data_IF_884846874970
#
_entry.id   IF_884846874970
#
_cell.length_a   1.000
_cell.length_b   1.000
_cell.length_c   1.000
_cell.angle_alpha   90.00
_cell.angle_beta   90.00
_cell.angle_gamma   90.00
#
_symmetry.space_group_name_H-M   'P 1'
#
loop_
_entity.id
_entity.type
_entity.pdbx_description
1 polymer ?
#
# COMPACT_ATOMS: atom_id res chain seq x y z
N UNK A 1 -23.92 15.28 20.00
CA UNK A 1 -22.77 14.59 20.22
C UNK A 1 -22.35 14.66 18.22
N UNK A 2 -21.17 15.46 17.94
CA UNK A 2 -20.55 16.07 16.74
C UNK A 2 -20.01 14.59 16.07
N UNK A 3 -20.33 14.19 15.09
CA UNK A 3 -19.17 13.77 14.20
C UNK A 3 -18.26 14.61 13.34
N UNK A 4 -17.23 14.68 13.52
CA UNK A 4 -15.98 15.27 13.07
C UNK A 4 -15.67 14.75 11.62
N UNK A 5 -16.07 15.75 10.91
CA UNK A 5 -15.83 15.47 9.17
C UNK A 5 -14.84 16.17 8.68
N UNK A 6 -13.82 15.68 8.23
CA UNK A 6 -13.01 16.01 7.37
C UNK A 6 -12.95 16.28 5.88
N UNK A 7 -12.94 16.59 4.88
CA UNK A 7 -12.88 16.35 3.46
C UNK A 7 -11.68 16.89 2.59
N UNK A 8 -11.33 15.84 1.95
CA UNK A 8 -10.40 16.34 0.70
C UNK A 8 -10.97 16.29 -0.55
N UNK A 9 -10.06 17.41 -1.26
CA UNK A 9 -10.64 17.62 -3.12
C UNK A 9 -9.28 17.40 -3.45
N UNK A 10 -9.28 16.46 -4.84
CA UNK A 10 -8.03 16.40 -5.51
C UNK A 10 -8.48 16.59 -6.59
N UNK A 11 -7.94 17.18 -7.84
CA UNK A 11 -8.04 17.00 -9.33
C UNK A 11 -7.30 16.55 -10.10
N UNK A 12 -7.45 15.46 -10.54
CA UNK A 12 -6.71 14.40 -11.90
C UNK A 12 -7.21 15.05 -13.16
N UNK A 13 -6.57 15.49 -14.44
CA UNK A 13 -6.87 15.74 -15.36
C UNK A 13 -8.61 16.28 -15.38
N UNK A 14 -9.32 15.77 -16.06
CA UNK A 14 -10.77 16.13 -16.06
C UNK A 14 -11.48 15.60 -15.14
N UNK A 15 -10.89 15.34 -14.03
CA UNK A 15 -11.72 14.27 -12.57
C UNK A 15 -11.74 15.18 -11.50
N UNK A 16 -12.85 15.33 -10.81
CA UNK A 16 -12.93 15.75 -9.73
C UNK A 16 -13.20 14.21 -8.61
N UNK A 17 -12.17 14.23 -7.59
CA UNK A 17 -12.66 13.61 -6.49
C UNK A 17 -12.85 14.03 -5.37
N UNK A 18 -13.80 13.65 -4.71
CA UNK A 18 -13.76 14.44 -3.22
C UNK A 18 -14.37 13.51 -2.18
N UNK A 19 -13.02 12.71 -1.37
CA UNK A 19 -12.77 11.82 -0.06
C UNK A 19 -13.59 12.75 1.45
N UNK A 20 -14.35 12.26 1.96
CA UNK A 20 -15.22 13.14 3.29
C UNK A 20 -14.67 11.59 3.97
N UNK A 21 -14.01 12.28 5.76
CA UNK A 21 -13.87 10.94 6.50
C UNK A 21 -14.62 11.63 7.31
N UNK A 22 -15.14 10.57 8.11
CA UNK A 22 -16.15 10.99 9.37
C UNK A 22 -15.60 10.01 10.67
N UNK A 23 -15.55 10.88 11.90
CA UNK A 23 -15.14 10.22 12.80
C UNK A 23 -16.05 10.14 14.01
N UNK A 24 -15.99 9.34 14.64
CA UNK A 24 -16.79 9.09 16.44
C UNK A 24 -16.50 9.80 17.36
N UNK A 25 -17.43 10.27 18.03
CA UNK A 25 -16.89 11.19 19.10
C UNK A 25 -15.52 10.96 19.75
N UNK A 26 -15.21 9.78 20.07
CA UNK A 26 -13.79 9.20 20.39
C UNK A 26 -12.83 9.53 19.46
N UNK A 27 -12.49 9.90 18.26
CA UNK A 27 -12.16 10.40 17.36
C UNK A 27 -12.00 9.26 16.16
N UNK A 28 -12.56 8.29 16.60
CA UNK A 28 -12.18 6.66 15.41
C UNK A 28 -12.49 7.24 14.34
N UNK A 29 -12.08 6.60 12.99
CA UNK A 29 -12.46 7.01 11.85
C UNK A 29 -13.55 5.83 11.87
N UNK A 30 -14.92 5.96 11.39
CA UNK A 30 -15.83 5.36 10.90
C UNK A 30 -16.52 4.92 9.84
N UNK A 31 -16.29 5.80 8.72
CA UNK A 31 -16.78 6.02 7.45
C UNK A 31 -15.30 6.80 6.36
N UNK A 32 -15.25 6.21 5.20
CA UNK A 32 -14.87 7.28 4.05
C UNK A 32 -15.35 7.04 3.22
N UNK A 33 -15.86 8.12 2.13
CA UNK A 33 -17.12 8.70 1.45
C UNK A 33 -15.63 9.11 0.26
N UNK A 34 -15.74 8.28 -1.14
CA UNK A 34 -14.94 8.86 -1.91
C UNK A 34 -16.48 9.06 -3.31
N UNK A 35 -16.36 10.42 -3.77
CA UNK A 35 -17.12 10.34 -5.24
C UNK A 35 -16.14 11.02 -6.55
N UNK A 36 -16.09 10.20 -7.37
CA UNK A 36 -15.59 11.10 -8.35
C UNK A 36 -16.42 11.32 -9.27
N UNK A 37 -16.27 12.50 -10.27
CA UNK A 37 -16.96 12.98 -11.15
C UNK A 37 -16.22 13.59 -11.78
N UNK A 38 -16.49 13.93 -13.54
CA UNK A 38 -16.21 14.65 -14.30
C UNK A 38 -16.30 16.41 -14.23
N UNK A 39 -14.78 16.74 -14.39
CA UNK A 39 -15.20 18.41 -14.34
C UNK A 39 -15.62 19.02 -15.28
N UNK A 40 -15.63 18.47 -16.49
CA UNK A 40 -16.56 19.55 -17.52
C UNK A 40 -17.77 19.29 -17.77
N UNK A 41 -18.42 18.29 -16.89
CA UNK A 41 -19.69 18.63 -17.45
C UNK A 41 -20.26 18.93 -15.69
N UNK A 42 -20.61 20.32 -15.80
CA UNK A 42 -21.32 21.33 -14.11
C UNK A 42 -22.49 20.91 -14.02
N UNK A 43 -22.83 20.90 -15.02
CA UNK A 43 -24.66 19.97 -15.21
C UNK A 43 -24.97 18.56 -14.76
N UNK A 44 -23.87 17.80 -14.52
CA UNK A 44 -24.27 16.61 -14.01
C UNK A 44 -23.87 16.30 -12.65
N UNK A 45 -25.11 16.54 -11.43
CA UNK A 45 -25.06 15.95 -10.31
C UNK A 45 -24.59 14.68 -9.44
N UNK A 46 -24.42 13.67 -10.60
CA UNK A 46 -24.36 12.24 -10.58
C UNK A 46 -23.08 12.21 -10.62
N UNK A 47 -22.54 11.20 -9.43
CA UNK A 47 -21.38 11.24 -9.70
C UNK A 47 -20.98 9.84 -10.49
N UNK A 48 -19.83 9.50 -11.04
CA UNK A 48 -19.27 8.81 -12.22
C UNK A 48 -19.17 6.85 -11.45
N UNK A 49 -18.20 7.22 -9.80
CA UNK A 49 -18.36 6.44 -9.04
C UNK A 49 -18.16 7.05 -7.53
N UNK A 50 -18.73 6.29 -6.75
CA UNK A 50 -19.57 6.61 -5.42
C UNK A 50 -18.94 5.55 -4.47
N UNK A 51 -17.61 5.38 -3.58
CA UNK A 51 -17.08 4.54 -2.87
C UNK A 51 -17.43 4.87 -1.47
N UNK A 52 -17.78 3.99 -0.57
CA UNK A 52 -17.86 4.26 0.82
C UNK A 52 -17.16 2.70 1.42
N UNK A 53 -16.59 3.23 2.42
CA UNK A 53 -15.60 2.41 3.56
C UNK A 53 -16.28 2.64 4.70
N UNK A 54 -16.83 1.71 5.46
CA UNK A 54 -17.27 1.46 6.50
C UNK A 54 -16.24 0.91 7.88
N UNK A 55 -15.99 1.41 8.92
CA UNK A 55 -14.89 0.61 9.88
C UNK A 55 -15.48 0.53 11.52
N UNK A 56 -15.24 -0.83 11.80
CA UNK A 56 -15.89 -1.31 12.70
C UNK A 56 -15.21 -1.56 14.12
N UNK A 57 -15.27 -1.33 15.35
CA UNK A 57 -14.46 -1.14 16.69
C UNK A 57 -14.65 -2.11 17.18
N UNK A 58 -13.73 -2.84 18.54
CA UNK A 58 -14.31 -3.57 19.14
C UNK A 58 -14.13 -2.38 20.43
N UNK A 59 -14.95 -3.14 21.73
CA UNK A 59 -14.26 -2.24 23.00
C UNK A 59 -13.39 -1.55 23.55
N UNK A 60 -12.24 -2.08 22.74
CA UNK A 60 -10.36 -2.19 22.99
C UNK A 60 -10.19 -0.67 21.79
N UNK A 61 -11.52 -0.41 21.23
CA UNK A 61 -10.74 0.82 20.20
C UNK A 61 -10.23 -0.21 18.96
N UNK A 62 -9.94 -1.01 18.65
CA UNK A 62 -9.48 -2.23 17.65
C UNK A 62 -10.08 -1.83 16.56
N UNK A 63 -10.01 -1.29 15.16
CA UNK A 63 -10.47 -1.66 13.93
C UNK A 63 -10.74 -3.40 13.76
N UNK A 64 -11.98 -4.24 13.76
CA UNK A 64 -11.72 -5.77 13.31
C UNK A 64 -12.53 -5.92 12.13
N UNK A 65 -12.88 -4.75 11.09
CA UNK A 65 -13.67 -5.54 10.10
C UNK A 65 -13.82 -3.68 9.67
N UNK A 66 -13.72 -3.71 7.82
CA UNK A 66 -13.57 -2.63 7.17
C UNK A 66 -14.31 -3.37 6.17
N UNK A 67 -15.39 -2.55 5.77
CA UNK A 67 -16.11 -2.92 4.37
C UNK A 67 -16.53 -1.96 3.40
N UNK A 68 -15.72 -2.20 2.18
CA UNK A 68 -15.74 -1.26 1.07
C UNK A 68 -17.18 -1.30 -0.08
N UNK A 69 -17.95 -1.14 -0.53
CA UNK A 69 -18.99 -0.70 -0.79
C UNK A 69 -19.22 -0.10 -2.11
N UNK A 70 -19.19 -0.35 -3.41
CA UNK A 70 -19.74 0.36 -4.53
C UNK A 70 -21.07 1.41 -4.25
N UNK A 71 -21.37 2.21 -3.87
CA UNK A 71 -22.96 2.53 -3.18
C UNK A 71 -23.83 3.04 -4.29
N UNK A 72 -23.25 2.68 -5.68
CA UNK A 72 -23.97 3.26 -7.49
C UNK A 72 -24.91 1.65 -7.41
N UNK A 73 -24.06 0.48 -7.41
CA UNK A 73 -24.54 -0.86 -7.75
C UNK A 73 -24.44 -1.79 -6.53
N UNK A 74 -24.59 -1.42 -5.44
CA UNK A 74 -24.66 -1.88 -4.06
C UNK A 74 -23.97 -3.30 -3.47
N UNK A 75 -22.78 -2.77 -4.15
CA UNK A 75 -21.86 -4.38 -4.81
C UNK A 75 -20.81 -4.48 -3.20
N UNK A 76 -20.32 -4.84 -2.98
CA UNK A 76 -19.31 -4.98 -1.92
C UNK A 76 -18.02 -5.43 -2.59
N UNK A 77 -17.11 -4.42 -2.59
CA UNK A 77 -15.85 -4.44 -3.54
C UNK A 77 -14.96 -4.87 -2.74
N UNK A 78 -15.03 -4.99 -1.10
CA UNK A 78 -13.43 -5.30 -0.31
C UNK A 78 -13.95 -5.57 1.39
N UNK A 79 -14.18 -6.57 1.63
CA UNK A 79 -14.09 -6.59 3.16
C UNK A 79 -13.21 -7.28 3.77
N UNK A 80 -12.66 -6.40 4.93
CA UNK A 80 -11.41 -7.15 5.52
C UNK A 80 -11.66 -7.23 6.89
N UNK A 81 -11.40 -8.12 7.64
CA UNK A 81 -11.53 -8.60 8.68
C UNK A 81 -10.48 -9.05 9.67
N UNK A 82 -9.95 -8.27 10.75
CA UNK A 82 -9.20 -8.22 11.63
C UNK A 82 -8.97 -9.43 13.06
N UNK A 83 -8.38 -9.91 13.39
CA UNK A 83 -7.95 -11.29 14.61
C UNK A 83 -7.08 -10.18 15.24
N UNK A 84 -7.27 -10.53 16.63
CA UNK A 84 -6.29 -9.72 17.58
C UNK A 84 -6.05 -11.54 18.37
N UNK A 85 -4.56 -11.03 19.32
CA UNK A 85 -4.57 -12.10 20.38
C UNK A 85 -5.59 -11.33 21.57
N UNK A 86 -5.14 -11.60 22.72
CA UNK A 86 -5.76 -11.93 23.76
C UNK A 86 -4.98 -9.99 24.57
N UNK A 87 -3.59 -9.80 23.98
CA UNK A 87 -3.06 -8.73 24.31
C UNK A 87 -2.95 -7.63 23.43
N UNK A 88 -4.44 -7.84 22.38
CA UNK A 88 -4.39 -6.61 21.39
C UNK A 88 -3.65 -6.44 20.33
N UNK A 89 -2.85 -7.47 20.19
CA UNK A 89 -2.12 -7.58 18.50
C UNK A 89 -2.65 -8.53 17.79
N UNK A 90 -2.42 -7.69 16.42
CA UNK A 90 -2.97 -8.14 15.09
C UNK A 90 -2.51 -9.58 14.89
N UNK A 91 -3.35 -10.93 14.60
CA UNK A 91 -2.58 -12.05 14.83
C UNK A 91 -2.83 -12.51 13.47
N UNK A 92 -3.66 -12.48 13.02
CA UNK A 92 -4.78 -12.58 11.29
C UNK A 92 -4.96 -11.44 10.50
N UNK A 93 -5.28 -10.85 9.21
CA UNK A 93 -5.95 -10.08 8.98
C UNK A 93 -6.38 -10.70 7.39
N UNK A 94 -7.72 -11.09 7.25
CA UNK A 94 -8.21 -11.74 5.90
C UNK A 94 -9.22 -10.78 4.97
N UNK A 95 -8.86 -10.34 3.82
CA UNK A 95 -9.01 -9.49 2.50
C UNK A 95 -9.55 -10.25 1.59
N UNK A 96 -11.18 -10.15 1.68
CA UNK A 96 -11.84 -10.72 0.53
C UNK A 96 -12.39 -9.86 -0.15
N UNK A 97 -12.63 -9.59 -1.48
CA UNK A 97 -12.87 -9.28 -2.92
C UNK A 97 -13.87 -9.65 -3.54
N UNK A 98 -14.47 -8.75 -4.04
CA UNK A 98 -15.81 -9.34 -5.09
C UNK A 98 -15.90 -9.71 -6.55
N UNK A 99 -14.46 -10.15 -6.48
CA UNK A 99 -13.92 -11.20 -8.08
C UNK A 99 -13.55 -12.13 -7.33
N UNK A 100 -13.90 -12.72 -6.09
CA UNK A 100 -13.33 -14.22 -5.57
C UNK A 100 -11.58 -14.52 -5.44
N UNK A 101 -11.27 -13.58 -5.23
CA UNK A 101 -9.67 -13.47 -4.56
C UNK A 101 -9.90 -13.17 -3.12
N UNK A 102 -9.35 -14.02 -2.34
CA UNK A 102 -8.95 -13.23 -1.16
C UNK A 102 -7.31 -13.35 -0.55
N UNK A 103 -7.39 -12.57 0.14
CA UNK A 103 -5.51 -12.71 1.01
C UNK A 103 -5.84 -12.78 2.49
N UNK A 104 -4.78 -13.45 3.50
CA UNK A 104 -4.78 -13.81 4.68
C UNK A 104 -3.51 -13.54 4.50
N UNK A 105 -3.07 -12.39 5.54
CA UNK A 105 -2.09 -11.84 6.29
C UNK A 105 -2.07 -12.30 8.17
N UNK A 106 -0.80 -13.27 7.94
CA UNK A 106 -0.33 -13.31 9.42
C UNK A 106 0.78 -13.04 10.08
N UNK A 107 0.57 -12.53 11.46
CA UNK A 107 1.28 -11.29 12.27
C UNK A 107 2.14 -12.15 13.09
N UNK A 108 3.51 -12.03 13.31
CA UNK A 108 4.39 -12.07 14.43
C UNK A 108 3.94 -10.98 15.70
N UNK A 109 4.66 -12.14 16.83
CA UNK A 109 4.42 -11.02 18.14
C UNK A 109 4.76 -10.16 18.13
N UNK A 110 5.37 -9.33 16.69
CA UNK A 110 6.03 -7.80 17.14
C UNK A 110 4.72 -7.16 15.67
N UNK A 111 3.79 -7.72 15.63
CA UNK A 111 2.89 -7.53 14.75
C UNK A 111 3.47 -7.14 13.28
N UNK A 112 4.05 -7.55 12.72
CA UNK A 112 4.86 -7.44 11.58
C UNK A 112 4.17 -8.99 10.68
N UNK A 113 3.82 -8.87 9.12
CA UNK A 113 3.04 -9.80 8.46
C UNK A 113 4.40 -10.72 8.48
N UNK A 114 4.62 -12.02 8.75
CA UNK A 114 5.27 -13.25 8.36
C UNK A 114 4.90 -14.27 7.38
N UNK A 115 3.87 -14.34 6.59
CA UNK A 115 3.48 -15.05 5.59
C UNK A 115 1.82 -13.87 5.14
N UNK A 116 1.79 -14.26 4.03
CA UNK A 116 0.47 -13.67 2.91
C UNK A 116 0.23 -15.18 2.41
N UNK A 117 -0.89 -15.24 2.46
CA UNK A 117 -1.17 -16.50 1.22
C UNK A 117 -2.82 -16.11 0.67
N UNK A 118 -2.64 -16.22 -0.74
CA UNK A 118 -3.40 -15.74 -1.58
C UNK A 118 -4.12 -16.97 -2.06
N UNK A 119 -5.47 -16.72 -2.48
CA UNK A 119 -6.81 -17.75 -2.30
C UNK A 119 -7.57 -17.24 -3.61
N UNK A 120 -7.92 -18.51 -4.69
CA UNK A 120 -8.94 -17.91 -5.84
C UNK A 120 -9.67 -19.22 -5.86
N UNK A 121 -10.61 -19.08 -6.15
CA UNK A 121 -12.07 -20.02 -5.76
C UNK A 121 -11.84 -20.77 -4.51
N UNK A 122 -11.24 -20.43 -3.09
CA UNK A 122 -11.06 -21.19 -2.02
C UNK A 122 -9.83 -21.88 -2.44
N UNK A 123 -9.18 -21.58 -3.05
CA UNK A 123 -8.15 -22.85 -2.96
C UNK A 123 -6.61 -21.58 -3.08
N UNK A 124 -5.32 -22.19 -1.97
CA UNK A 124 -4.21 -21.17 -2.54
C UNK A 124 -3.63 -21.29 -3.68
N UNK A 125 -3.45 -20.28 -4.18
CA UNK A 125 -2.69 -19.78 -5.75
C UNK A 125 -1.60 -19.06 -5.61
N UNK A 126 -0.95 -18.52 -4.44
CA UNK A 126 0.42 -18.30 -4.19
C UNK A 126 0.46 -17.72 -2.47
N UNK A 127 1.72 -18.22 -1.81
CA UNK A 127 2.16 -17.73 -0.46
C UNK A 127 3.13 -16.98 -0.73
N UNK A 128 3.52 -15.88 0.41
CA UNK A 128 4.66 -15.45 0.71
C UNK A 128 4.97 -15.06 2.10
N UNK A 129 6.21 -16.17 2.35
CA UNK A 129 6.97 -15.84 3.34
C UNK A 129 7.79 -14.68 3.93
N UNK A 130 7.97 -13.92 4.97
CA UNK A 130 9.04 -12.83 5.52
C UNK A 130 9.60 -13.09 6.31
N UNK A 131 10.73 -12.65 6.42
CA UNK A 131 12.11 -12.76 7.54
C UNK A 131 12.75 -11.31 7.42
N UNK A 132 12.55 -11.33 9.46
CA UNK A 132 12.81 -9.96 9.19
C UNK A 132 14.39 -9.82 10.01
N UNK A 133 15.39 -8.68 10.15
CA UNK A 133 16.36 -8.49 10.88
C UNK A 133 15.75 -8.37 12.15
N UNK A 134 16.87 -8.51 12.91
CA UNK A 134 17.13 -7.96 14.43
C UNK A 134 16.75 -6.66 14.97
N UNK A 135 16.81 -5.63 13.66
CA UNK A 135 16.23 -4.45 14.22
C UNK A 135 14.63 -4.58 13.61
N UNK A 136 14.22 -5.04 13.18
CA UNK A 136 12.57 -5.64 12.76
C UNK A 136 12.41 -4.73 11.56
N UNK A 137 13.89 -5.11 10.38
CA UNK A 137 13.87 -4.34 8.96
C UNK A 137 13.15 -5.73 8.33
N UNK A 138 12.41 -5.53 7.15
CA UNK A 138 12.42 -6.35 6.33
C UNK A 138 13.87 -7.27 5.60
N UNK A 139 14.21 -8.24 6.04
CA UNK A 139 15.22 -8.52 5.60
C UNK A 139 15.52 -9.53 4.33
N UNK A 140 14.14 -10.60 4.17
CA UNK A 140 13.66 -10.99 2.81
C UNK A 140 12.36 -11.56 2.58
N UNK A 141 11.98 -11.94 1.57
CA UNK A 141 10.87 -12.99 1.47
C UNK A 141 10.82 -13.77 0.57
N UNK A 142 9.62 -14.65 0.71
CA UNK A 142 10.18 -15.54 -0.39
C UNK A 142 8.83 -16.02 -0.80
N UNK A 143 8.28 -15.65 -2.67
CA UNK A 143 7.06 -16.09 -2.94
C UNK A 143 7.18 -17.62 -3.79
N UNK A 144 6.16 -18.23 -3.71
CA UNK A 144 5.85 -19.42 -4.12
C UNK A 144 4.51 -19.41 -4.64
N UNK A 145 4.43 -19.30 -5.94
CA UNK A 145 3.17 -19.85 -6.73
C UNK A 145 2.87 -21.62 -6.86
N UNK A 146 1.55 -21.77 -6.15
CA UNK A 146 1.29 -22.86 -5.92
C UNK A 146 -0.04 -23.81 -6.61
N UNK A 147 0.03 -23.20 -7.62
CA UNK A 147 -1.03 -23.41 -8.45
C UNK A 147 -0.56 -22.64 -10.11
N UNK A 148 0.31 -23.71 -10.62
CA UNK A 148 0.45 -23.37 -11.97
C UNK A 148 -0.33 -23.61 -12.93
N UNK A 149 -0.42 -22.74 -14.02
CA UNK A 149 -1.56 -22.64 -15.05
C UNK A 149 -0.69 -23.08 -16.04
N UNK A 150 -1.03 -23.02 -17.31
CA UNK A 150 -0.07 -23.28 -18.71
C UNK A 150 0.50 -21.68 -18.91
N UNK A 151 0.17 -21.18 -18.71
CA UNK A 151 0.50 -19.74 -18.50
C UNK A 151 1.04 -19.11 -17.75
N UNK A 152 1.08 -19.45 -15.98
CA UNK A 152 2.17 -19.54 -15.20
C UNK A 152 2.60 -20.58 -14.54
N UNK A 153 3.92 -21.14 -14.84
CA UNK A 153 4.88 -22.03 -14.23
C UNK A 153 4.60 -21.82 -12.95
N UNK A 154 4.86 -23.22 -11.90
CA UNK A 154 5.30 -23.19 -10.67
C UNK A 154 6.42 -22.52 -10.28
N UNK A 155 6.50 -21.50 -9.73
CA UNK A 155 7.62 -19.80 -9.46
C UNK A 155 7.98 -20.27 -7.77
N UNK A 156 9.44 -20.23 -7.62
CA UNK A 156 9.89 -19.88 -6.64
C UNK A 156 10.63 -18.56 -6.80
N UNK A 157 10.23 -17.05 -5.74
CA UNK A 157 11.10 -15.96 -6.01
C UNK A 157 11.51 -15.89 -4.68
N UNK A 158 12.74 -15.77 -4.88
CA UNK A 158 13.35 -15.00 -3.05
C UNK A 158 14.17 -13.86 -3.27
N UNK A 159 13.86 -12.61 -2.53
CA UNK A 159 13.76 -11.39 -2.66
C UNK A 159 14.69 -11.13 -1.02
N UNK A 160 16.02 -11.11 -1.01
CA UNK A 160 16.97 -10.42 -0.08
C UNK A 160 17.33 -8.66 -0.31
N UNK A 161 16.78 -8.34 1.09
CA UNK A 161 17.23 -6.98 1.68
C UNK A 161 18.69 -6.50 2.53
N UNK A 162 19.40 -5.80 1.81
CA UNK A 162 20.53 -5.67 2.61
C UNK A 162 20.71 -4.31 3.43
N UNK A 163 20.89 -3.89 4.70
CA UNK A 163 21.23 -2.62 4.96
C UNK A 163 22.50 -2.05 5.42
N UNK A 164 22.54 -0.30 5.45
CA UNK A 164 23.74 -0.17 5.99
C UNK A 164 23.72 0.03 7.41
N UNK A 165 24.52 -0.02 8.23
CA UNK A 165 24.51 0.40 9.69
C UNK A 165 23.70 1.61 10.19
N UNK A 166 23.51 2.43 9.49
CA UNK A 166 22.56 3.38 9.31
C UNK A 166 21.09 3.41 9.30
N UNK A 167 20.93 2.00 8.37
CA UNK A 167 19.35 1.58 8.14
C UNK A 167 18.94 1.74 6.75
N UNK A 168 19.71 2.47 6.07
CA UNK A 168 19.19 2.64 4.99
C UNK A 168 19.59 1.35 4.00
N UNK A 169 18.73 1.00 2.77
CA UNK A 169 18.34 0.14 2.07
C UNK A 169 19.48 0.22 0.89
N UNK A 170 20.36 -0.56 0.83
CA UNK A 170 21.47 -0.46 -0.05
C UNK A 170 21.43 -1.62 -0.93
N UNK A 171 21.00 -2.66 -0.74
CA UNK A 171 20.86 -3.42 -1.98
C UNK A 171 19.61 -4.54 -2.09
N UNK A 172 19.13 -4.98 -2.72
CA UNK A 172 17.81 -5.64 -2.91
C UNK A 172 18.40 -7.43 -3.98
N UNK A 173 18.69 -8.16 -3.52
CA UNK A 173 18.98 -9.65 -4.26
C UNK A 173 17.77 -10.07 -4.54
N UNK A 174 17.28 -10.35 -5.94
CA UNK A 174 16.25 -11.13 -6.61
C UNK A 174 16.76 -12.62 -7.16
N UNK A 175 16.10 -13.83 -6.51
CA UNK A 175 16.62 -14.85 -7.57
C UNK A 175 15.14 -15.02 -7.94
N UNK A 176 14.72 -15.42 -8.89
CA UNK A 176 13.51 -16.40 -9.67
C UNK A 176 13.93 -17.79 -10.11
N UNK A 177 13.19 -19.27 -9.90
CA UNK A 177 13.47 -20.41 -10.59
C UNK A 177 12.15 -21.16 -10.80
N UNK A 178 11.99 -21.59 -11.57
CA UNK A 178 10.53 -22.21 -12.26
C UNK A 178 11.16 -23.90 -12.08
N UNK A 179 9.86 -24.86 -12.34
CA UNK A 179 9.92 -26.00 -12.29
C UNK A 179 11.52 -26.59 -12.94
N UNK A 180 11.57 -26.17 -14.11
CA UNK A 180 12.73 -26.46 -15.33
C UNK A 180 14.14 -26.34 -14.00
N UNK A 181 14.11 -25.73 -13.25
CA UNK A 181 15.41 -24.88 -12.54
C UNK A 181 15.90 -24.07 -13.35
N UNK A 182 15.69 -23.40 -14.64
CA UNK A 182 15.91 -22.21 -15.14
C UNK A 182 15.98 -21.17 -13.69
N UNK A 183 17.12 -20.69 -13.18
CA UNK A 183 17.22 -19.71 -12.54
C UNK A 183 17.60 -17.89 -13.27
N UNK A 184 16.86 -17.32 -12.83
CA UNK A 184 17.06 -15.48 -13.44
C UNK A 184 17.58 -14.89 -11.96
N UNK A 185 19.02 -14.68 -11.71
CA UNK A 185 19.19 -13.80 -10.98
C UNK A 185 19.59 -12.53 -10.92
N UNK A 186 18.86 -11.32 -10.14
CA UNK A 186 19.15 -10.07 -10.75
C UNK A 186 19.31 -9.00 -8.95
N UNK A 187 20.67 -8.39 -9.32
CA UNK A 187 20.99 -7.54 -8.16
C UNK A 187 21.10 -6.24 -8.40
N UNK A 188 20.23 -5.35 -7.74
CA UNK A 188 19.81 -4.13 -7.79
C UNK A 188 20.74 -3.14 -6.37
N UNK A 189 21.90 -2.05 -6.70
CA UNK A 189 22.12 -1.62 -5.46
C UNK A 189 21.88 -0.21 -5.55
N UNK A 190 21.60 0.22 -4.15
CA UNK A 190 20.26 1.36 -4.08
C UNK A 190 21.77 2.31 -3.96
N UNK A 191 21.79 3.82 -4.49
CA UNK A 191 23.07 4.66 -3.84
C UNK A 191 22.25 5.98 -2.90
N UNK A 192 22.69 6.33 -2.17
CA UNK A 192 21.86 7.86 -1.54
C UNK A 192 22.98 9.39 -1.42
N UNK A 193 22.27 10.17 -1.42
CA UNK A 193 22.73 11.47 -0.88
C UNK A 193 23.34 11.77 0.16
N UNK A 194 23.97 12.85 0.24
CA UNK A 194 24.32 13.24 2.10
C UNK A 194 22.96 13.15 3.19
N UNK A 195 21.71 13.33 2.43
CA UNK A 195 20.78 13.43 3.21
C UNK A 195 19.84 12.54 3.28
N UNK A 196 20.32 10.88 3.16
CA UNK A 196 19.80 9.82 2.64
C UNK A 196 18.52 9.61 1.53
N UNK A 197 18.37 10.58 1.02
CA UNK A 197 17.54 10.06 -0.55
C UNK A 197 17.94 9.44 -1.34
N UNK A 198 17.17 7.99 -1.33
CA UNK A 198 17.54 7.00 -2.67
C UNK A 198 17.79 8.02 -3.98
N UNK A 199 19.27 7.86 -4.37
CA UNK A 199 19.16 8.44 -5.92
C UNK A 199 19.33 7.24 -7.01
N UNK A 200 18.80 7.56 -7.78
CA UNK A 200 18.56 6.79 -9.35
C UNK A 200 20.03 7.56 -10.50
N UNK A 201 20.47 7.14 -10.74
CA UNK A 201 21.82 7.78 -11.48
C UNK A 201 21.24 8.09 -12.89
N UNK A 202 20.30 8.11 -12.97
CA UNK A 202 19.38 8.41 -14.63
C UNK A 202 18.58 9.52 -14.25
N UNK A 203 18.76 10.16 -12.75
CA UNK A 203 18.32 11.37 -12.67
C UNK A 203 19.02 12.61 -11.77
N UNK A 204 18.67 13.55 -11.93
CA UNK A 204 19.31 14.57 -11.22
C UNK A 204 18.33 15.24 -10.40
N UNK A 205 18.77 15.44 -9.26
CA UNK A 205 17.97 15.95 -8.21
C UNK A 205 18.06 17.23 -7.32
N UNK A 206 17.46 18.12 -7.15
CA UNK A 206 17.35 19.71 -6.52
C UNK A 206 16.90 19.04 -5.09
N UNK A 207 17.37 20.25 -3.95
CA UNK A 207 16.78 19.83 -2.84
C UNK A 207 16.43 21.56 -1.88
N UNK A 208 15.61 21.48 -0.99
CA UNK A 208 15.56 22.93 -0.14
C UNK A 208 16.37 22.59 0.52
N UNK A 209 16.39 23.48 1.29
CA UNK A 209 17.24 23.93 2.50
C UNK A 209 17.46 22.77 3.74
N UNK A 210 16.14 22.00 3.99
CA UNK A 210 16.38 20.89 4.78
C UNK A 210 16.12 19.54 4.06
N UNK A 211 17.20 19.28 3.20
CA UNK A 211 17.24 18.45 2.30
C UNK A 211 16.31 17.25 1.72
N UNK A 212 14.91 17.96 1.73
CA UNK A 212 14.11 17.28 1.05
C UNK A 212 14.33 17.85 -0.63
N UNK A 213 14.34 17.12 -1.42
CA UNK A 213 14.07 16.87 -3.07
C UNK A 213 13.28 17.99 -3.37
N UNK A 214 13.26 18.92 -4.40
CA UNK A 214 12.13 19.24 -4.64
C UNK A 214 11.68 18.98 -6.22
N UNK A 215 12.84 18.93 -6.96
CA UNK A 215 12.64 18.54 -8.47
C UNK A 215 13.34 17.40 -8.83
N UNK A 216 13.12 16.78 -9.51
CA UNK A 216 13.77 15.51 -10.28
C UNK A 216 13.68 15.39 -11.90
N UNK A 217 14.98 15.40 -12.83
CA UNK A 217 14.58 15.51 -14.06
C UNK A 217 15.15 14.09 -14.45
N UNK A 218 14.79 13.78 -15.52
CA UNK A 218 15.97 12.79 -16.07
C UNK A 218 16.79 13.44 -17.37
N UNK A 219 18.05 12.54 -17.10
CA UNK A 219 19.25 13.04 -18.02
C UNK A 219 19.05 12.81 -19.15
N UNK A 220 18.33 11.57 -19.68
CA UNK A 220 18.03 11.30 -21.05
C UNK A 220 16.44 11.61 -21.44
N UNK A 221 15.82 12.33 -20.75
CA UNK A 221 14.52 12.83 -21.34
C UNK A 221 14.30 13.59 -20.32
N UNK A 222 14.45 15.33 -20.83
CA UNK A 222 13.76 16.19 -20.10
C UNK A 222 12.17 16.56 -19.83
N UNK A 223 11.81 15.62 -20.58
CA UNK A 223 10.13 15.70 -20.62
C UNK A 223 9.46 14.70 -19.17
N UNK A 224 10.29 13.93 -19.45
CA UNK A 224 10.56 13.10 -17.99
C UNK A 224 10.84 13.72 -16.46
N UNK A 225 10.45 14.56 -16.18
CA UNK A 225 10.49 15.82 -15.17
C UNK A 225 9.34 15.78 -13.92
N UNK A 226 10.03 15.87 -12.83
CA UNK A 226 8.72 15.42 -11.75
C UNK A 226 9.28 17.02 -10.85
N UNK A 227 8.61 18.14 -10.68
CA UNK A 227 8.62 18.76 -9.05
C UNK A 227 7.34 18.67 -9.05
N UNK A 228 7.89 18.92 -7.05
CA UNK A 228 7.08 18.78 -6.07
C UNK A 228 7.17 20.09 -5.42
N UNK A 229 6.10 20.50 -5.48
CA UNK A 229 6.04 22.09 -4.45
C UNK A 229 5.39 21.27 -2.98
N UNK A 230 5.97 22.19 -2.13
CA UNK A 230 5.66 21.72 -0.56
C UNK A 230 4.69 23.14 -0.13
N UNK A 231 3.73 23.30 0.15
CA UNK A 231 3.07 24.29 0.47
C UNK A 231 3.16 24.18 2.22
N UNK A 232 4.02 24.44 2.81
CA UNK A 232 4.32 24.22 4.03
C UNK A 232 2.88 25.58 4.69
N UNK A 233 1.54 24.96 5.63
CA UNK A 233 0.78 25.71 6.36
C UNK A 233 1.90 26.16 7.68
N UNK A 234 2.11 27.51 7.33
CA UNK A 234 2.91 28.35 8.67
C UNK A 234 1.54 28.26 9.80
N UNK A 235 1.47 27.50 10.87
CA UNK A 235 0.98 27.62 11.73
C UNK A 235 1.21 28.31 13.09
N UNK A 236 0.73 29.82 11.80
CA UNK A 236 0.51 31.25 13.01
C UNK A 236 0.20 30.62 14.60
N UNK A 237 1.31 30.89 15.85
CA UNK A 237 1.44 30.27 16.81
C UNK A 237 -0.20 32.19 17.46
#
# INVERSE_FOLDING_TARGET
SGTNIVRETRTHNDSLTITTYQYSPQGLLTRIIQSTRLQKDSTTTTPLNLIVTTFRYNNLGKCYEEETIDSLTKATVCLINYQYDTTSHPVMKTTKWNHGQNTIDYYNHRGQVNRTQEYRNGLICAQTDYTYDTQGRLSGKIWINTRPDTDHPATKQVTLYTYDPFGYLVSISYVKENLQNEKITSNMTLTYDEFGNPINPNYQYTYDQTGTWTSKTSKTNPADSEKIAYVYKQNKK
#
